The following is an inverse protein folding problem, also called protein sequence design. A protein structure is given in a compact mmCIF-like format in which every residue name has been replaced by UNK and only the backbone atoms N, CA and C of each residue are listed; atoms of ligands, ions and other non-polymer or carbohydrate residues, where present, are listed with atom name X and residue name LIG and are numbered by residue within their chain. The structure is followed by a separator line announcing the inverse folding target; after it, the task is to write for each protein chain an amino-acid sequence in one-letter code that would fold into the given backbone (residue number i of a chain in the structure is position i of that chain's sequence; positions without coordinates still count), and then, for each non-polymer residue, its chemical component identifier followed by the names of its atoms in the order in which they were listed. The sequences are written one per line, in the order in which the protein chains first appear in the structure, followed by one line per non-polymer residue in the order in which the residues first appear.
data_IF_689232874713
#
_entry.id   IF_689232874713
#
_cell.length_a   1.000
_cell.length_b   1.000
_cell.length_c   1.000
_cell.angle_alpha   90.00
_cell.angle_beta   90.00
_cell.angle_gamma   90.00
#
_symmetry.space_group_name_H-M   'P 1'
#
loop_
_entity.id
_entity.type
_entity.pdbx_description
1 polymer ?
#
# COMPACT_ATOMS: atom_id res chain seq x y z
N UNK A 1 -46.80 17.87 -15.98
CA UNK A 1 -45.62 16.58 -17.09
C UNK A 1 -44.53 17.33 -17.09
N UNK A 2 -43.23 17.83 -16.48
CA UNK A 2 -41.90 17.26 -16.81
C UNK A 2 -40.98 16.67 -16.01
N UNK A 3 -40.92 15.41 -16.80
CA UNK A 3 -40.35 14.04 -15.95
C UNK A 3 -38.58 14.39 -16.96
N UNK A 4 -37.95 13.86 -16.13
CA UNK A 4 -36.74 12.92 -16.38
C UNK A 4 -36.07 13.39 -17.32
N UNK A 5 -34.82 14.39 -17.45
CA UNK A 5 -34.27 14.87 -18.39
C UNK A 5 -32.73 14.66 -17.82
N UNK A 6 -32.87 14.08 -16.97
CA UNK A 6 -30.93 13.84 -16.42
C UNK A 6 -30.31 12.32 -16.54
N UNK A 7 -30.64 11.91 -17.66
CA UNK A 7 -29.72 10.37 -17.41
C UNK A 7 -29.31 10.20 -18.69
N UNK A 8 -28.75 10.94 -19.92
CA UNK A 8 -28.87 11.15 -21.07
C UNK A 8 -27.39 11.81 -21.57
N UNK A 9 -26.76 11.39 -20.60
CA UNK A 9 -25.17 11.67 -20.88
C UNK A 9 -23.86 10.91 -20.34
N UNK A 10 -24.13 10.16 -19.49
CA UNK A 10 -22.79 9.36 -18.89
C UNK A 10 -22.72 7.64 -19.86
N UNK A 11 -21.25 7.85 -20.58
CA UNK A 11 -20.73 7.12 -21.22
C UNK A 11 -19.61 6.39 -20.95
N UNK A 12 -19.04 5.23 -21.06
CA UNK A 12 -18.06 4.82 -20.91
C UNK A 12 -16.49 5.54 -22.02
N UNK A 13 -15.53 5.79 -21.15
CA UNK A 13 -14.43 6.23 -21.88
C UNK A 13 -13.79 5.32 -22.20
N UNK A 14 -13.34 5.53 -23.18
CA UNK A 14 -12.40 4.92 -24.25
C UNK A 14 -11.03 4.45 -23.67
N UNK A 15 -10.03 3.46 -23.62
CA UNK A 15 -8.49 3.25 -23.27
C UNK A 15 -7.72 4.72 -23.75
N UNK A 16 -8.09 5.30 -24.69
CA UNK A 16 -7.62 6.47 -25.43
C UNK A 16 -7.94 7.97 -24.04
N UNK A 17 -9.28 7.93 -24.39
CA UNK A 17 -9.60 9.30 -23.44
C UNK A 17 -9.53 8.98 -21.96
N UNK A 18 -9.06 7.73 -21.47
CA UNK A 18 -8.57 7.85 -19.79
C UNK A 18 -7.32 8.89 -19.08
N UNK A 19 -6.56 9.04 -20.43
CA UNK A 19 -5.67 9.97 -20.42
C UNK A 19 -4.24 9.47 -19.00
N UNK A 20 -4.54 8.48 -18.82
CA UNK A 20 -3.60 7.55 -18.06
C UNK A 20 -1.82 8.45 -18.19
N UNK A 21 -1.33 8.34 -16.68
CA UNK A 21 -0.10 8.65 -16.95
C UNK A 21 0.46 7.89 -17.68
N UNK A 22 1.57 8.15 -18.19
CA UNK A 22 3.15 7.40 -18.71
C UNK A 22 3.86 7.06 -17.71
N UNK A 23 4.62 5.99 -17.77
CA UNK A 23 5.94 6.12 -16.80
C UNK A 23 6.45 6.71 -16.36
N UNK A 24 6.47 7.64 -17.39
CA UNK A 24 7.43 8.87 -16.75
C UNK A 24 6.84 9.59 -16.45
N UNK A 25 5.65 10.09 -16.65
CA UNK A 25 4.85 11.30 -16.01
C UNK A 25 4.32 10.30 -14.77
N UNK A 26 4.20 9.47 -14.18
CA UNK A 26 4.00 8.45 -13.07
C UNK A 26 5.16 8.70 -12.21
N UNK A 27 6.49 8.46 -12.54
CA UNK A 27 7.80 8.60 -11.81
C UNK A 27 7.93 10.18 -11.31
N UNK A 28 7.58 11.22 -12.27
CA UNK A 28 7.25 12.62 -11.86
C UNK A 28 6.57 13.38 -11.00
N UNK A 29 5.08 12.31 -10.66
CA UNK A 29 4.00 12.87 -10.02
C UNK A 29 4.36 12.97 -9.36
N UNK A 30 3.64 14.13 -8.24
CA UNK A 30 3.51 13.98 -6.52
C UNK A 30 3.04 13.19 -6.29
N UNK A 31 3.75 12.02 -5.37
CA UNK A 31 3.49 10.58 -4.45
C UNK A 31 2.65 10.90 -3.61
N UNK A 32 1.78 10.01 -3.04
CA UNK A 32 1.11 10.44 -1.23
C UNK A 32 2.48 10.19 -0.69
N UNK A 33 2.37 10.70 0.68
CA UNK A 33 3.75 10.64 1.18
C UNK A 33 3.16 9.30 1.88
N UNK A 34 2.98 8.47 1.81
CA UNK A 34 2.86 7.02 2.47
C UNK A 34 3.99 5.66 1.66
N UNK A 35 4.65 5.22 2.85
CA UNK A 35 5.21 3.98 2.12
C UNK A 35 4.39 2.47 2.90
N UNK A 36 4.50 1.72 2.10
CA UNK A 36 3.68 -0.01 2.18
C UNK A 36 5.02 -0.63 2.48
N UNK A 37 5.47 -1.01 3.88
CA UNK A 37 5.92 -2.51 4.45
C UNK A 37 5.23 -3.77 4.34
N UNK A 38 5.74 -4.22 3.49
CA UNK A 38 5.62 -5.72 3.55
C UNK A 38 6.27 -7.15 4.55
N UNK A 39 5.85 -7.28 5.72
CA UNK A 39 6.32 -8.02 6.43
C UNK A 39 6.60 -9.85 6.56
N UNK A 40 7.37 -10.12 5.46
CA UNK A 40 7.07 -11.75 5.31
C UNK A 40 6.17 -11.82 4.86
N UNK A 41 5.58 -11.67 3.59
CA UNK A 41 4.67 -11.98 2.89
C UNK A 41 4.69 -12.93 2.08
N UNK A 42 4.05 -14.12 1.98
CA UNK A 42 4.40 -15.13 1.36
C UNK A 42 3.37 -14.93 0.13
N UNK A 43 2.55 -14.63 -0.56
CA UNK A 43 1.73 -14.69 -1.56
C UNK A 43 2.53 -13.59 -2.96
N UNK A 44 2.92 -14.26 -3.56
CA UNK A 44 3.40 -13.09 -4.96
C UNK A 44 2.09 -12.35 -5.71
N UNK A 45 0.41 -13.08 -5.77
CA UNK A 45 -0.46 -12.24 -5.84
C UNK A 45 -0.58 -10.59 -5.10
N UNK A 46 -0.61 -11.40 -3.62
CA UNK A 46 -0.64 -10.35 -2.86
C UNK A 46 0.07 -9.38 -2.69
N UNK A 47 1.67 -9.59 -3.03
CA UNK A 47 2.82 -8.49 -3.54
C UNK A 47 2.29 -8.08 -4.87
N UNK A 48 2.08 -8.43 -6.07
CA UNK A 48 1.19 -7.79 -6.77
C UNK A 48 0.44 -7.04 -7.20
N UNK A 49 -0.61 -7.28 -6.35
CA UNK A 49 -1.67 -6.46 -5.49
C UNK A 49 -1.43 -4.96 -5.46
N UNK A 50 -0.48 -5.24 -4.17
CA UNK A 50 -0.15 -3.64 -3.23
C UNK A 50 0.80 -3.04 -4.48
N UNK A 51 1.14 -3.81 -5.37
CA UNK A 51 2.03 -2.71 -6.36
C UNK A 51 1.10 -2.00 -7.15
N UNK A 52 -0.01 -2.86 -7.87
CA UNK A 52 -1.71 -1.85 -7.90
C UNK A 52 -2.25 -1.08 -7.75
N UNK A 53 -2.22 -1.34 -6.52
CA UNK A 53 -2.73 -0.69 -5.61
C UNK A 53 -1.76 0.88 -5.19
N UNK A 54 -0.55 0.19 -5.41
CA UNK A 54 0.05 1.80 -4.90
C UNK A 54 0.28 2.52 -5.74
N UNK A 55 0.06 2.33 -7.09
CA UNK A 55 -0.06 2.87 -8.72
C UNK A 55 -1.01 3.57 -8.76
N UNK A 56 -2.28 3.27 -8.25
CA UNK A 56 -3.20 3.77 -7.98
C UNK A 56 -3.68 4.76 -7.61
N UNK A 57 -2.76 4.75 -6.19
CA UNK A 57 -3.21 5.81 -5.44
C UNK A 57 -2.00 6.87 -5.35
N UNK A 58 -1.09 7.16 -6.38
CA UNK A 58 0.62 7.58 -5.81
C UNK A 58 1.25 7.26 -5.13
N UNK A 59 1.28 5.84 -4.23
CA UNK A 59 2.09 5.84 -3.05
C UNK A 59 3.55 5.85 -3.35
N UNK A 60 4.81 6.52 -1.83
CA UNK A 60 5.99 6.94 -2.42
C UNK A 60 6.50 5.59 -2.62
N UNK A 61 6.43 4.51 -1.76
CA UNK A 61 7.39 3.68 -2.26
C UNK A 61 7.02 2.22 -1.35
N UNK A 62 7.46 0.91 -1.96
CA UNK A 62 6.91 0.11 -0.98
C UNK A 62 8.53 -0.63 -0.49
N UNK A 63 8.41 -1.30 0.50
CA UNK A 63 9.17 -1.99 1.38
C UNK A 63 9.08 -3.47 1.21
N UNK A 64 9.69 -4.47 0.68
CA UNK A 64 9.72 -5.74 0.70
C UNK A 64 10.75 -6.32 1.58
N UNK A 65 10.28 -6.73 2.93
CA UNK A 65 10.86 -7.58 3.73
C UNK A 65 11.16 -8.83 3.95
N UNK A 66 12.39 -9.27 4.30
CA UNK A 66 13.01 -10.53 4.64
C UNK A 66 12.25 -11.52 3.38
N UNK A 67 11.76 -12.56 3.70
CA UNK A 67 11.40 -13.53 2.53
C UNK A 67 10.64 -13.15 1.49
N UNK A 68 9.76 -11.79 2.05
CA UNK A 68 8.80 -11.39 1.05
C UNK A 68 9.25 -11.26 -0.19
N UNK A 69 8.51 -12.19 -1.62
CA UNK A 69 8.93 -12.10 -3.25
C UNK A 69 9.10 -10.92 -3.75
N UNK A 70 10.12 -10.69 -4.69
CA UNK A 70 10.52 -9.59 -4.88
C UNK A 70 10.30 -9.71 -6.56
N UNK A 71 10.32 -8.22 -7.18
CA UNK A 71 10.11 -8.10 -9.12
C UNK A 71 11.56 -8.42 -9.16
N UNK A 72 11.79 -9.10 -10.49
CA UNK A 72 10.80 -9.49 -11.55
C UNK A 72 10.19 -11.05 -10.96
N UNK A 73 8.99 -11.05 -10.77
CA UNK A 73 8.60 -12.14 -10.91
C UNK A 73 7.38 -12.22 -11.49
N UNK A 74 7.19 -13.68 -12.36
CA UNK A 74 5.85 -13.63 -13.11
C UNK A 74 4.71 -14.22 -12.22
N UNK A 75 4.05 -14.47 -11.27
CA UNK A 75 3.67 -14.27 -10.33
C UNK A 75 2.73 -13.10 -9.66
N UNK A 76 3.91 -12.40 -8.94
CA UNK A 76 3.69 -10.79 -9.25
C UNK A 76 3.15 -9.84 -10.24
N UNK A 77 3.74 -10.13 -11.32
CA UNK A 77 3.28 -9.14 -12.83
C UNK A 77 1.87 -9.61 -13.27
N UNK A 78 1.66 -10.54 -13.10
CA UNK A 78 0.48 -11.02 -13.34
C UNK A 78 -0.75 -10.30 -12.39
N UNK A 79 -0.81 -9.51 -11.19
CA UNK A 79 -1.36 -8.98 -10.89
C UNK A 79 -0.93 -7.62 -10.38
N UNK A 80 0.30 -7.38 -10.42
CA UNK A 80 0.75 -5.94 -10.44
C UNK A 80 0.42 -5.22 -11.91
N UNK A 81 0.07 -5.92 -12.64
CA UNK A 81 0.19 -5.43 -14.61
C UNK A 81 0.63 -4.12 -14.83
N UNK A 82 1.93 -4.46 -14.63
CA UNK A 82 3.12 -3.09 -14.87
C UNK A 82 3.44 -2.09 -13.78
N UNK A 83 2.53 -2.19 -12.51
CA UNK A 83 2.94 -1.30 -11.90
C UNK A 83 4.46 -1.80 -11.02
N UNK A 84 5.16 -2.67 -11.21
CA UNK A 84 6.39 -2.68 -10.70
C UNK A 84 7.02 -2.28 -11.22
N UNK A 85 7.17 -1.40 -12.72
CA UNK A 85 8.02 -0.96 -13.32
C UNK A 85 7.94 0.92 -12.50
N UNK A 86 6.72 1.25 -12.18
CA UNK A 86 6.16 2.59 -12.03
C UNK A 86 6.31 3.55 -10.50
N UNK A 87 6.36 1.91 -9.94
CA UNK A 87 6.12 2.16 -8.00
C UNK A 87 7.63 1.80 -8.01
N UNK A 88 7.96 3.18 -7.10
CA UNK A 88 9.39 2.78 -6.37
C UNK A 88 9.06 1.93 -5.30
N UNK A 89 10.29 0.72 -5.08
CA UNK A 89 10.30 -0.23 -3.91
C UNK A 89 11.88 -0.74 -3.27
N UNK A 90 11.90 -0.94 -2.57
CA UNK A 90 13.46 -1.20 -1.74
C UNK A 90 12.83 -2.77 -1.67
N UNK A 91 13.91 -3.63 -1.43
CA UNK A 91 14.45 -4.75 -0.57
C UNK A 91 15.32 -4.56 0.67
N UNK A 92 14.78 -4.72 2.25
CA UNK A 92 15.07 -5.27 3.33
C UNK A 92 15.31 -6.75 4.04
N UNK A 93 16.65 -6.83 4.76
CA UNK A 93 17.08 -8.34 4.69
C UNK A 93 16.12 -8.49 5.98
N UNK A 94 15.37 -7.29 7.05
CA UNK A 94 14.27 -7.85 7.89
C UNK A 94 13.53 -6.29 7.87
N UNK A 95 12.37 -6.24 8.79
CA UNK A 95 11.68 -5.21 8.40
C UNK A 95 11.79 -4.17 9.80
N UNK A 96 12.73 -4.59 10.59
CA UNK A 96 13.11 -3.47 11.72
C UNK A 96 14.09 -2.38 11.45
N UNK A 97 15.01 -3.08 10.03
CA UNK A 97 15.93 -2.21 9.16
C UNK A 97 14.70 -1.15 7.96
N UNK A 98 13.62 -1.64 7.65
CA UNK A 98 12.38 -1.10 7.05
C UNK A 98 12.00 0.21 7.93
N UNK A 99 11.60 -0.60 9.01
CA UNK A 99 10.95 0.46 9.84
C UNK A 99 12.06 2.07 10.14
N UNK A 100 13.19 1.64 10.64
CA UNK A 100 14.27 2.58 10.80
C UNK A 100 14.72 2.98 10.08
N UNK A 101 14.74 2.88 8.49
CA UNK A 101 14.66 3.53 7.19
C UNK A 101 13.12 4.72 7.12
N UNK A 102 12.84 4.15 7.14
CA UNK A 102 11.16 4.76 7.36
C UNK A 102 11.09 6.02 8.41
N UNK A 103 11.40 5.86 9.74
CA UNK A 103 11.87 7.09 10.71
C UNK A 103 12.49 7.40 10.06
N UNK A 104 13.74 7.33 9.65
CA UNK A 104 15.00 8.36 9.20
C UNK A 104 14.23 9.15 8.49
N UNK A 105 13.27 8.80 7.24
CA UNK A 105 12.57 9.91 6.33
C UNK A 105 11.41 10.88 7.14
N UNK A 106 11.71 10.82 8.49
CA UNK A 106 10.51 11.38 9.38
C UNK A 106 8.66 10.37 9.27
N UNK A 107 8.35 9.43 8.49
CA UNK A 107 7.79 8.95 8.12
C UNK A 107 7.35 8.44 9.74
N UNK A 108 6.05 8.38 10.28
CA UNK A 108 5.19 8.01 11.59
C UNK A 108 4.71 6.33 10.83
N UNK A 109 5.37 5.40 11.55
CA UNK A 109 5.27 3.86 11.49
C UNK A 109 4.11 3.04 12.27
N UNK A 110 3.22 2.95 11.12
CA UNK A 110 1.36 1.99 11.69
C UNK A 110 1.42 0.68 11.42
N UNK A 111 1.53 -0.69 12.95
CA UNK A 111 0.87 -1.77 11.79
C UNK A 111 -0.43 -1.80 11.50
N UNK A 112 -0.59 -2.28 10.36
CA UNK A 112 -1.85 -2.67 10.17
C UNK A 112 -2.17 -4.38 10.74
N UNK A 113 -2.61 -3.92 12.25
CA UNK A 113 -2.77 -5.35 12.97
C UNK A 113 -3.68 -5.18 13.70
N UNK A 114 -4.63 -6.23 14.43
CA UNK A 114 -5.34 -6.37 15.46
C UNK A 114 -4.39 -5.98 16.97
N UNK A 115 -4.62 -5.41 17.36
CA UNK A 115 -3.92 -5.46 18.92
C UNK A 115 -4.74 -5.01 20.00
N UNK A 116 -4.76 -5.04 21.59
CA UNK A 116 -5.14 -4.53 22.64
C UNK A 116 -5.21 -3.04 22.63
N UNK A 117 -4.18 -2.38 21.45
CA UNK A 117 -4.31 -1.18 21.80
C UNK A 117 -5.05 -0.34 19.96
N UNK A 118 -5.18 -1.12 19.43
CA UNK A 118 -5.60 -0.72 18.08
C UNK A 118 -6.56 0.42 17.81
N UNK A 119 -6.15 1.31 17.09
CA UNK A 119 -7.25 2.44 16.59
C UNK A 119 -8.11 2.26 15.04
N UNK A 120 -9.30 2.15 15.26
CA UNK A 120 -9.86 1.89 13.76
C UNK A 120 -9.50 2.76 13.07
N UNK A 121 -9.70 2.77 11.76
CA UNK A 121 -9.03 3.08 10.68
C UNK A 121 -9.27 4.97 10.20
N UNK A 122 -10.88 5.15 10.73
CA UNK A 122 -11.02 6.53 10.62
C UNK A 122 -11.08 6.88 12.04
N UNK A 123 -10.08 6.80 12.74
CA UNK A 123 -9.60 7.38 13.62
C UNK A 123 -8.29 7.58 13.77
N UNK A 124 -7.44 7.37 12.97
CA UNK A 124 -6.29 7.41 12.73
C UNK A 124 -5.75 8.94 12.80
N UNK A 125 -4.80 9.55 13.64
CA UNK A 125 -4.90 11.26 13.23
C UNK A 125 -4.13 11.53 12.41
N UNK A 126 -4.41 12.70 11.58
CA UNK A 126 -3.32 13.27 10.82
C UNK A 126 -2.04 13.16 10.38
N UNK A 127 -1.38 12.89 9.72
CA UNK A 127 0.25 12.64 9.19
C UNK A 127 0.64 14.01 9.30
N UNK A 128 1.86 14.10 10.19
CA UNK A 128 2.76 15.77 9.78
C UNK A 128 3.53 15.90 8.13
N UNK A 129 3.88 14.64 8.10
CA UNK A 129 5.18 14.23 7.43
C UNK A 129 4.74 13.27 6.61
N UNK A 130 4.82 12.20 6.64
CA UNK A 130 4.00 10.57 6.06
C UNK A 130 3.78 9.92 6.82
N UNK A 131 3.53 8.86 6.61
CA UNK A 131 3.21 7.32 7.25
C UNK A 131 3.72 6.22 6.33
N UNK A 132 3.77 5.40 7.32
CA UNK A 132 4.38 4.03 7.00
C UNK A 132 3.55 3.11 7.28
N UNK A 133 2.87 2.28 6.87
CA UNK A 133 2.23 1.01 6.97
C UNK A 133 2.22 -0.10 6.98
N UNK A 134 2.46 -0.76 8.04
CA UNK A 134 3.16 -2.21 7.87
C UNK A 134 1.88 -3.44 7.61
N UNK A 135 2.35 -3.95 6.62
CA UNK A 135 1.33 -5.48 6.65
C UNK A 135 1.90 -6.52 6.84
N UNK A 136 2.14 -7.45 7.96
CA UNK A 136 1.85 -8.84 7.80
C UNK A 136 1.54 -9.96 7.48
N UNK A 137 2.51 -10.81 7.68
CA UNK A 137 2.48 -12.21 7.17
C UNK A 137 0.84 -12.27 7.13
N UNK A 138 0.36 -13.54 6.27
CA UNK A 138 -1.07 -13.89 6.20
C UNK A 138 -0.81 -14.48 7.45
N UNK A 139 -0.35 -15.90 7.96
CA UNK A 139 -0.72 -16.43 9.38
C UNK A 139 -0.88 -15.78 10.58
N UNK A 140 0.68 -14.86 10.56
CA UNK A 140 1.49 -14.50 11.70
C UNK A 140 1.15 -13.48 12.35
N UNK A 141 0.66 -12.62 11.53
CA UNK A 141 1.08 -11.16 11.19
C UNK A 141 1.75 -10.35 11.35
N UNK A 142 1.70 -9.59 12.01
CA UNK A 142 2.95 -8.57 12.69
C UNK A 142 3.77 -8.97 13.81
N UNK A 143 4.79 -9.65 13.45
CA UNK A 143 5.47 -9.86 14.54
C UNK A 143 5.97 -8.82 15.84
N UNK A 144 5.24 -9.09 17.08
CA UNK A 144 6.10 -8.57 18.41
C UNK A 144 7.06 -7.72 18.07
N UNK A 145 8.27 -7.99 17.87
CA UNK A 145 9.22 -7.16 17.62
C UNK A 145 9.08 -6.01 17.05
N UNK A 146 8.63 -5.80 15.94
CA UNK A 146 8.25 -5.08 14.74
C UNK A 146 7.06 -3.71 15.45
N UNK A 147 5.73 -4.70 15.83
CA UNK A 147 5.10 -4.04 16.86
C UNK A 147 5.80 -2.94 17.75
N UNK A 148 6.68 -3.51 18.55
CA UNK A 148 7.50 -2.71 19.45
C UNK A 148 7.95 -1.18 18.85
N UNK A 149 8.36 -1.12 17.73
CA UNK A 149 9.07 -0.60 17.26
C UNK A 149 8.16 0.69 16.78
N UNK A 150 6.35 0.40 16.68
CA UNK A 150 5.58 0.73 15.70
C UNK A 150 5.42 2.34 16.88
N UNK A 151 4.76 2.99 16.00
CA UNK A 151 4.01 4.52 16.60
C UNK A 151 2.49 3.85 16.65
N UNK A 152 2.11 3.05 16.55
CA UNK A 152 0.44 2.69 16.98
C UNK A 152 -0.04 1.52 16.07
N UNK A 153 -1.24 0.59 15.96
CA UNK A 153 -1.47 -0.01 15.11
C UNK A 153 -3.50 0.57 14.80
N UNK A 154 -3.30 0.20 13.97
CA UNK A 154 -4.64 -0.02 12.75
C UNK A 154 -5.61 -1.03 12.64
N UNK A 155 -6.54 -1.30 13.33
CA UNK A 155 -7.50 -2.26 13.05
C UNK A 155 -8.36 -1.44 11.47
N UNK A 156 -8.59 -2.52 10.56
CA UNK A 156 -9.06 -2.76 9.56
C UNK A 156 -10.62 -3.46 10.13
N UNK A 157 -12.25 -2.52 10.45
CA UNK A 157 -13.44 -3.02 10.67
C UNK A 157 -13.74 -3.88 9.12
N UNK A 158 -13.37 -5.09 9.01
CA UNK A 158 -14.01 -5.60 8.07
C UNK A 158 -14.94 -6.73 8.37
N UNK A 159 -16.03 -7.62 7.63
CA UNK A 159 -16.61 -8.87 8.05
C UNK A 159 -15.82 -9.65 7.43
N UNK A 160 -14.70 -10.11 7.41
CA UNK A 160 -14.03 -11.38 7.42
C UNK A 160 -13.56 -11.51 8.72
N UNK A 161 -14.23 -11.86 9.63
CA UNK A 161 -13.53 -12.31 11.01
C UNK A 161 -13.87 -14.17 11.42
N UNK A 162 -13.16 -14.96 10.40
CA UNK A 162 -13.48 -16.24 10.54
C UNK A 162 -12.50 -16.78 11.93
#
# INVERSE_FOLDING_TARGET
MNGCMYLCGMRKLSMQELNRLSSEDFRGAAKQPIIIILDHIRSMHNVGSVFRTADAFLIESIYLCGYTPQPPHRDIHKTALGATETVAWEYFPNTEAAVAAAKQKGFSVWAVEQTNQSIALQNLPPATTGRALIFGNEVEGVRDSVLSLCDGSIEKIGRAHV
#
